data_IF_078999163168
#
_entry.id   IF_078999163168
#
_cell.length_a   1.000
_cell.length_b   1.000
_cell.length_c   1.000
_cell.angle_alpha   90.00
_cell.angle_beta   90.00
_cell.angle_gamma   90.00
#
_symmetry.space_group_name_H-M   'P 1'
#
loop_
_entity.id
_entity.type
_entity.pdbx_description
1 polymer ?
#
# COMPACT_ATOMS: atom_id res chain seq x y z
N UNK A 1 26.02 22.74 4.47
CA UNK A 1 24.88 22.02 3.48
C UNK A 1 24.21 20.75 4.20
N UNK A 2 23.09 20.92 4.69
CA UNK A 2 22.21 20.24 5.96
C UNK A 2 22.05 18.86 5.35
N UNK A 3 22.31 17.70 6.04
CA UNK A 3 21.67 16.14 5.15
C UNK A 3 20.36 16.48 5.15
N UNK A 4 19.64 16.25 4.11
CA UNK A 4 18.08 16.38 3.78
C UNK A 4 17.41 14.86 4.22
N UNK A 5 17.13 15.31 5.42
CA UNK A 5 16.08 14.60 6.93
C UNK A 5 14.70 14.16 6.25
N UNK A 6 14.14 14.62 4.94
CA UNK A 6 13.16 14.20 4.43
C UNK A 6 12.76 12.90 4.23
N UNK A 7 13.73 11.96 3.59
CA UNK A 7 13.26 10.78 3.44
C UNK A 7 12.63 10.04 4.87
N UNK A 8 12.11 9.20 4.49
CA UNK A 8 11.12 8.39 5.67
C UNK A 8 10.63 7.05 4.80
N UNK A 9 10.24 5.83 5.97
CA UNK A 9 9.51 5.06 5.48
C UNK A 9 7.96 5.12 4.52
N UNK A 10 7.21 6.02 5.51
CA UNK A 10 6.02 6.32 4.22
C UNK A 10 6.29 7.21 3.27
N UNK A 11 7.13 7.70 2.82
CA UNK A 11 7.64 8.55 1.71
C UNK A 11 7.79 7.58 0.47
N UNK A 12 8.87 6.69 0.87
CA UNK A 12 9.31 5.16 -0.20
C UNK A 12 8.77 4.56 -0.23
N UNK A 13 7.63 3.95 0.52
CA UNK A 13 6.42 3.17 0.28
C UNK A 13 4.98 3.84 -0.41
N UNK A 14 4.72 5.25 -0.15
CA UNK A 14 3.51 5.49 -0.64
C UNK A 14 4.32 6.10 -2.12
N UNK A 15 5.39 6.69 -2.31
CA UNK A 15 6.01 6.73 -3.97
C UNK A 15 5.97 5.22 -5.04
N UNK A 16 6.66 4.21 -4.13
CA UNK A 16 6.31 2.99 -4.81
C UNK A 16 5.08 2.53 -4.90
N UNK A 17 4.15 2.65 -4.18
CA UNK A 17 2.34 2.74 -4.43
C UNK A 17 1.81 3.36 -5.92
N UNK A 18 2.00 4.40 -5.08
CA UNK A 18 2.01 5.34 -7.20
C UNK A 18 2.78 4.90 -7.92
N UNK A 19 4.25 4.61 -7.96
CA UNK A 19 4.55 3.66 -9.30
C UNK A 19 3.98 2.72 -9.79
N UNK A 20 3.38 1.88 -8.52
CA UNK A 20 3.01 0.31 -8.70
C UNK A 20 1.67 0.76 -9.79
N UNK A 21 0.76 1.51 -9.20
CA UNK A 21 -0.34 2.07 -10.13
C UNK A 21 -0.63 2.64 -11.29
N UNK A 22 0.52 3.22 -11.54
CA UNK A 22 0.97 4.31 -12.99
C UNK A 22 0.97 2.96 -14.07
N UNK A 23 2.18 1.63 -13.50
CA UNK A 23 2.54 0.71 -14.57
C UNK A 23 1.51 -0.97 -14.23
N UNK A 24 0.17 -0.43 -13.35
CA UNK A 24 -0.88 -1.55 -13.21
C UNK A 24 -0.29 -2.78 -12.50
N UNK A 25 1.17 -2.79 -11.89
CA UNK A 25 2.00 -3.86 -10.99
C UNK A 25 3.12 -3.74 -10.46
N UNK A 26 2.68 -4.00 -9.08
CA UNK A 26 3.40 -3.77 -8.16
C UNK A 26 5.15 -4.27 -8.22
N UNK A 27 5.21 -5.66 -9.31
CA UNK A 27 6.22 -6.10 -9.68
C UNK A 27 7.33 -5.12 -10.62
N UNK A 28 6.57 -4.42 -11.18
CA UNK A 28 7.35 -3.37 -11.98
C UNK A 28 8.57 -2.33 -11.45
N UNK A 29 8.16 -2.14 -10.21
CA UNK A 29 8.64 -1.21 -9.00
C UNK A 29 10.72 -1.98 -8.95
N UNK A 30 10.94 -1.27 -8.96
CA UNK A 30 12.60 -2.04 -8.71
C UNK A 30 12.97 -0.36 -7.78
N UNK A 31 13.78 -0.96 -6.82
CA UNK A 31 14.38 0.02 -6.06
C UNK A 31 15.43 1.27 -7.03
N UNK A 32 15.99 0.59 -8.06
CA UNK A 32 16.63 1.23 -8.67
C UNK A 32 15.81 2.56 -9.34
N UNK A 33 14.79 2.06 -9.88
CA UNK A 33 13.57 3.25 -10.24
C UNK A 33 12.93 4.19 -8.99
N UNK A 34 12.82 3.58 -8.33
CA UNK A 34 12.28 4.48 -7.28
C UNK A 34 13.15 5.19 -6.04
N UNK A 35 14.65 5.21 -6.41
CA UNK A 35 15.64 6.13 -6.08
C UNK A 35 15.82 7.16 -7.19
N UNK A 36 15.50 6.61 -8.25
CA UNK A 36 15.22 7.83 -9.00
C UNK A 36 14.38 9.15 -9.03
N UNK A 37 13.26 8.19 -8.84
CA UNK A 37 11.66 9.22 -8.79
C UNK A 37 11.68 9.80 -8.06
N UNK A 38 12.80 10.04 -6.50
CA UNK A 38 13.07 10.33 -5.27
C UNK A 38 13.83 11.37 -5.26
N UNK A 39 14.90 11.39 -6.58
CA UNK A 39 16.29 11.80 -6.49
C UNK A 39 17.08 11.90 -5.30
N UNK A 40 17.35 10.22 -4.92
CA UNK A 40 18.11 9.76 -3.99
C UNK A 40 19.29 8.76 -4.64
N UNK A 41 20.35 8.44 -3.76
CA UNK A 41 21.48 7.44 -3.96
C UNK A 41 20.24 5.98 -3.61
N UNK A 42 20.27 5.00 -4.85
CA UNK A 42 19.52 3.73 -4.20
C UNK A 42 20.18 3.20 -3.06
N UNK A 43 21.09 3.51 -2.22
CA UNK A 43 21.98 3.43 -1.07
C UNK A 43 21.32 3.97 0.18
N UNK A 44 20.39 5.01 -0.25
CA UNK A 44 19.41 5.91 0.94
C UNK A 44 18.17 5.29 1.38
N UNK A 45 17.86 4.46 0.09
CA UNK A 45 16.38 3.56 0.34
C UNK A 45 16.64 2.54 1.72
N UNK A 46 17.90 1.60 1.42
CA UNK A 46 18.36 0.44 2.62
C UNK A 46 18.47 1.03 4.37
N UNK A 47 18.40 2.03 4.18
CA UNK A 47 17.88 2.97 5.54
C UNK A 47 16.52 2.51 6.04
N UNK A 48 15.76 2.59 4.95
CA UNK A 48 13.84 2.75 5.07
C UNK A 48 13.46 1.02 4.68
N UNK A 49 13.85 0.63 3.63
CA UNK A 49 13.37 -0.81 3.13
C UNK A 49 14.59 -1.81 3.36
N UNK A 50 14.47 -3.03 3.88
CA UNK A 50 15.95 -3.52 3.33
C UNK A 50 16.01 -4.58 2.19
N UNK A 51 15.12 -4.75 1.83
CA UNK A 51 15.04 -5.40 0.46
C UNK A 51 13.49 -4.96 -0.42
N UNK A 52 13.46 -5.75 -1.49
CA UNK A 52 12.34 -5.44 -2.61
C UNK A 52 10.95 -6.06 -1.61
N UNK A 53 11.53 -7.34 -1.09
CA UNK A 53 10.39 -7.52 -0.43
C UNK A 53 9.98 -7.07 0.58
N UNK A 54 10.86 -6.59 1.71
CA UNK A 54 10.31 -5.65 2.10
C UNK A 54 9.47 -4.32 1.88
N UNK A 55 10.11 -4.15 0.95
CA UNK A 55 9.27 -2.58 0.17
C UNK A 55 7.96 -3.49 -0.27
N UNK A 56 7.59 -4.80 -0.94
CA UNK A 56 6.54 -4.96 -1.75
C UNK A 56 5.66 -5.40 0.09
N UNK A 57 6.16 -5.70 0.90
CA UNK A 57 5.15 -5.86 1.62
C UNK A 57 4.91 -4.36 2.91
N UNK A 58 5.60 -3.53 3.16
CA UNK A 58 5.06 -2.56 3.55
C UNK A 58 4.03 -2.07 2.29
N UNK A 59 4.01 -1.79 1.31
CA UNK A 59 3.24 -1.85 0.47
C UNK A 59 2.21 -2.48 0.24
N UNK A 60 1.85 -3.54 1.31
CA UNK A 60 0.75 -4.73 1.32
C UNK A 60 -0.11 -3.75 2.01
N UNK A 61 1.17 -3.67 3.16
CA UNK A 61 0.38 -3.01 4.42
C UNK A 61 -0.54 -1.80 4.14
N UNK A 62 0.35 -0.92 3.84
CA UNK A 62 -0.19 0.42 3.38
C UNK A 62 -1.39 0.14 2.44
N UNK A 63 -1.50 -0.31 1.48
CA UNK A 63 -2.53 -0.53 0.47
C UNK A 63 -4.04 -1.15 1.54
N UNK A 64 -3.44 -2.58 2.20
CA UNK A 64 -5.01 -2.92 2.71
C UNK A 64 -5.23 -2.10 3.96
N UNK A 65 -4.43 -0.91 4.38
CA UNK A 65 -5.08 0.25 5.60
C UNK A 65 -5.60 1.34 4.58
N UNK A 66 -5.19 1.58 3.37
CA UNK A 66 -5.75 2.47 2.49
C UNK A 66 -7.20 2.11 2.29
N UNK A 67 -7.36 0.72 1.48
CA UNK A 67 -8.89 0.30 1.50
C UNK A 67 -9.72 0.03 2.65
N UNK A 68 -9.44 -0.12 4.00
CA UNK A 68 -10.09 -0.53 4.21
C UNK A 68 -10.40 1.08 5.38
N UNK A 69 -9.56 2.20 5.19
CA UNK A 69 -10.31 3.79 5.03
C UNK A 69 -11.30 3.81 4.39
N UNK A 70 -10.96 3.51 3.30
CA UNK A 70 -12.08 3.64 2.04
C UNK A 70 -13.49 3.13 2.15
N UNK A 71 -13.47 1.79 2.57
CA UNK A 71 -14.54 1.11 2.74
C UNK A 71 -14.97 1.84 4.00
N UNK A 72 -14.38 2.48 5.37
CA UNK A 72 -15.08 2.93 6.66
C UNK A 72 -15.61 4.03 5.95
N UNK A 73 -14.67 5.30 5.21
CA UNK A 73 -15.30 6.29 5.06
C UNK A 73 -16.94 6.10 4.35
N UNK A 74 -16.65 5.16 3.22
CA UNK A 74 -17.93 4.90 2.33
C UNK A 74 -19.32 4.75 2.84
N UNK A 75 -18.92 3.92 4.39
CA UNK A 75 -19.77 3.35 5.46
C UNK A 75 -20.50 4.36 6.35
N UNK A 76 -19.90 5.36 6.63
CA UNK A 76 -20.11 6.48 7.42
C UNK A 76 -21.11 6.76 7.56
N UNK A 77 -22.37 6.52 8.59
CA UNK A 77 -23.20 6.72 8.82
C UNK A 77 -24.81 5.86 7.91
N UNK A 78 -24.29 4.89 7.64
CA UNK A 78 -25.39 3.70 7.07
C UNK A 78 -24.98 2.50 7.96
N UNK A 79 -26.22 1.84 7.99
CA UNK A 79 -26.39 0.64 8.43
C UNK A 79 -27.36 -0.14 7.53
N UNK A 80 -27.03 -1.98 7.74
CA UNK A 80 -27.41 -2.56 7.24
C UNK A 80 -27.34 -2.76 5.94
N UNK A 81 -28.01 -2.78 4.94
CA UNK A 81 -28.10 -3.18 3.55
C UNK A 81 -27.77 -2.13 2.82
N UNK A 82 -27.40 -0.99 2.89
CA UNK A 82 -26.76 0.32 2.13
C UNK A 82 -25.96 0.53 2.62
N UNK A 83 -25.58 0.10 3.94
CA UNK A 83 -23.36 0.01 4.48
C UNK A 83 -23.02 -1.17 3.29
N UNK A 84 -23.67 -2.33 3.03
CA UNK A 84 -23.08 -3.29 2.23
C UNK A 84 -22.97 -2.97 1.20
N UNK A 85 -23.51 -2.35 0.26
CA UNK A 85 -23.95 -1.97 -1.05
C UNK A 85 -22.84 -0.42 -0.80
N UNK A 86 -23.13 0.27 -0.22
CA UNK A 86 -21.72 1.15 -0.36
C UNK A 86 -20.07 1.07 -0.29
N UNK A 87 -20.26 0.05 1.08
CA UNK A 87 -18.85 -0.98 0.56
C UNK A 87 -18.59 -1.50 -0.45
N UNK A 88 -19.21 -2.41 -0.68
CA UNK A 88 -19.06 -3.25 -2.04
C UNK A 88 -18.13 -2.07 -3.17
N UNK A 89 -19.45 -1.12 -3.06
CA UNK A 89 -18.97 -0.10 -4.30
C UNK A 89 -17.53 0.02 -4.09
N UNK A 90 -16.99 0.48 -3.06
CA UNK A 90 -16.05 0.95 -2.44
C UNK A 90 -14.63 0.38 -3.07
N UNK A 91 -15.11 -0.63 -2.52
CA UNK A 91 -13.84 -2.02 -2.71
C UNK A 91 -13.92 -2.01 -4.20
N UNK A 92 -14.98 -2.38 -5.12
CA UNK A 92 -14.57 -1.81 -6.92
C UNK A 92 -13.94 -1.06 -7.39
N UNK A 93 -14.59 0.17 -6.60
CA UNK A 93 -13.56 1.30 -7.31
C UNK A 93 -11.95 1.45 -6.77
N UNK A 94 -11.61 0.90 -5.51
CA UNK A 94 -10.48 0.72 -5.37
C UNK A 94 -9.69 -0.03 -6.12
N UNK A 95 -10.00 -1.50 -6.48
CA UNK A 95 -9.35 -2.73 -7.16
C UNK A 95 -9.25 -1.80 -8.90
N UNK A 96 -9.91 -1.09 -9.15
CA UNK A 96 -10.26 0.04 -10.32
C UNK A 96 -8.85 1.25 -10.39
N UNK A 97 -9.19 2.06 -9.27
CA UNK A 97 -7.85 3.10 -9.21
C UNK A 97 -6.55 2.62 -8.76
N UNK A 98 -6.57 1.36 -7.83
CA UNK A 98 -5.63 0.96 -7.70
C UNK A 98 -4.67 -0.31 -8.10
N UNK A 99 -4.85 -0.61 -9.50
CA UNK A 99 -4.24 -1.54 -9.85
C UNK A 99 -2.96 -2.36 -9.58
N UNK A 100 -2.29 -1.64 -9.36
CA UNK A 100 -1.06 -2.04 -8.98
C UNK A 100 -0.91 -2.26 -7.24
N UNK A 101 -1.68 -1.71 -7.13
CA UNK A 101 -1.29 -2.17 -4.81
C UNK A 101 -2.80 -3.09 -5.08
N UNK A 102 -3.76 -3.13 -5.26
CA UNK A 102 -4.86 -4.06 -5.39
C UNK A 102 -4.68 -5.17 -5.64
N UNK A 103 -3.50 -6.51 -6.12
CA UNK A 103 -3.23 -7.63 -6.34
C UNK A 103 -2.06 -7.45 -4.93
N UNK A 104 -1.85 -6.64 -4.09
CA UNK A 104 -1.19 -6.80 -2.97
C UNK A 104 -2.24 -7.25 -1.86
N UNK A 105 -3.64 -6.62 -1.70
CA UNK A 105 -4.60 -6.23 -0.51
C UNK A 105 -5.08 -7.43 -0.61
N UNK A 106 -5.29 -8.65 -1.61
CA UNK A 106 -6.04 -9.91 -1.36
C UNK A 106 -5.06 -10.97 -1.52
N UNK A 107 -3.97 -10.79 -1.18
CA UNK A 107 -3.08 -12.13 -1.02
C UNK A 107 -3.17 -12.65 0.62
N UNK A 108 -3.43 -13.68 0.76
CA UNK A 108 -3.48 -14.08 2.13
C UNK A 108 -1.75 -13.67 2.64
N UNK A 109 -2.19 -13.41 4.20
CA UNK A 109 -0.76 -13.06 4.58
C UNK A 109 -0.01 -14.37 4.88
N UNK A 110 1.41 -14.54 5.35
CA UNK A 110 1.61 -15.64 5.41
C UNK A 110 1.93 -16.33 6.66
N UNK A 111 1.52 -17.25 7.33
CA UNK A 111 1.67 -17.18 8.77
C UNK A 111 2.28 -16.92 9.65
N UNK A 112 3.57 -16.57 9.15
CA UNK A 112 4.22 -15.39 10.48
C UNK A 112 4.52 -14.15 10.40
N UNK A 113 3.44 -13.57 9.30
CA UNK A 113 3.28 -12.29 9.00
C UNK A 113 1.93 -11.66 9.67
N UNK A 114 2.40 -11.06 11.32
CA UNK A 114 1.54 -11.01 12.41
C UNK A 114 1.01 -9.22 12.05
N UNK A 115 1.61 -8.47 11.48
CA UNK A 115 1.06 -7.03 10.93
C UNK A 115 -0.01 -7.36 9.74
N UNK A 116 0.40 -8.50 8.90
CA UNK A 116 -1.06 -8.02 8.01
C UNK A 116 -1.69 -9.33 8.28
N UNK A 117 -2.06 -10.21 9.39
CA UNK A 117 -3.09 -10.83 10.19
C UNK A 117 -3.51 -9.93 11.17
N UNK A 118 -3.19 -9.39 11.58
CA UNK A 118 -3.75 -8.40 12.51
C UNK A 118 -4.76 -7.62 11.86
N UNK A 119 -4.27 -6.63 10.55
CA UNK A 119 -5.44 -6.30 9.90
C UNK A 119 -6.04 -6.94 8.75
N UNK A 120 -5.95 -7.99 8.74
CA UNK A 120 -7.09 -8.96 8.00
C UNK A 120 -7.93 -9.58 9.27
N UNK A 121 -7.68 -9.17 10.42
CA UNK A 121 -8.71 -9.05 11.59
C UNK A 121 -9.62 -7.88 12.01
N UNK A 122 -9.37 -6.98 11.29
CA UNK A 122 -10.17 -5.21 11.38
C UNK A 122 -10.94 -5.62 9.92
N UNK A 123 -11.43 -6.87 9.29
CA UNK A 123 -12.27 -6.71 8.19
C UNK A 123 -13.63 -7.53 8.55
N UNK A 124 -13.10 -8.34 9.97
CA UNK A 124 -14.25 -9.45 10.80
C UNK A 124 -14.91 -8.68 11.47
#
# INVERSE_FOLDING_TARGET
>A
MGKRRWLNCELVIGRAMVMADAAGSATAVSLTALAESLDVRALSLYNHVASLEDLQHGMAVAGVRLLLDELRVAAVGLVARPSLEAMAHAYGHFAHNHPGIYPLTVRAPEPDDAELGMLAQELV
#
